data_IF_732013332631
#
_entry.id   IF_732013332631
#
_cell.length_a   1.000
_cell.length_b   1.000
_cell.length_c   1.000
_cell.angle_alpha   90.00
_cell.angle_beta   90.00
_cell.angle_gamma   90.00
#
_symmetry.space_group_name_H-M   'P 1'
#
loop_
_entity.id
_entity.type
_entity.pdbx_description
1 polymer ?
#
# COMPACT_ATOMS: atom_id res chain seq x y z
N UNK A 1 -8.35 -18.80 5.52
CA UNK A 1 -8.88 -18.97 4.86
C UNK A 1 -10.67 -19.02 5.22
N UNK A 2 -10.89 -19.80 6.06
CA UNK A 2 -12.32 -20.15 6.71
C UNK A 2 -12.79 -18.26 7.53
N UNK A 3 -12.42 -18.53 8.30
CA UNK A 3 -12.37 -16.91 9.23
C UNK A 3 -12.73 -15.77 8.12
N UNK A 4 -12.35 -15.91 6.69
CA UNK A 4 -12.67 -14.88 5.52
C UNK A 4 -14.05 -14.86 5.07
N UNK A 5 -14.70 -16.55 4.85
CA UNK A 5 -15.53 -16.85 4.47
C UNK A 5 -17.09 -16.75 5.85
N UNK A 6 -16.55 -16.61 7.07
CA UNK A 6 -17.51 -16.87 7.96
C UNK A 6 -17.63 -14.80 7.91
N UNK A 7 -16.37 -14.11 8.13
CA UNK A 7 -16.61 -12.64 7.69
C UNK A 7 -17.44 -12.33 6.62
N UNK A 8 -17.66 -12.53 6.00
CA UNK A 8 -18.44 -12.31 4.70
C UNK A 8 -20.00 -12.90 4.92
N UNK A 9 -20.48 -13.83 6.05
CA UNK A 9 -21.69 -14.42 6.12
C UNK A 9 -22.12 -13.23 7.28
N UNK A 10 -21.78 -12.44 7.46
CA UNK A 10 -21.91 -11.63 8.86
C UNK A 10 -21.31 -11.82 10.35
N UNK A 11 -20.31 -13.09 10.32
CA UNK A 11 -19.59 -12.58 11.00
C UNK A 11 -18.51 -12.04 11.36
N UNK A 12 -17.79 -12.38 12.47
CA UNK A 12 -16.54 -11.36 13.29
C UNK A 12 -15.49 -11.18 12.28
N UNK A 13 -14.81 -9.80 12.40
CA UNK A 13 -13.91 -9.35 11.45
C UNK A 13 -12.99 -10.36 11.79
N UNK A 14 -12.60 -10.33 10.61
CA UNK A 14 -11.36 -11.71 10.38
C UNK A 14 -9.45 -10.61 11.17
N UNK A 15 -8.81 -11.98 11.14
CA UNK A 15 -7.55 -11.14 12.38
C UNK A 15 -7.01 -10.28 11.14
N UNK A 16 -6.58 -10.81 9.86
CA UNK A 16 -6.14 -9.91 8.86
C UNK A 16 -6.76 -9.29 8.33
N UNK A 17 -7.85 -8.03 8.82
CA UNK A 17 -8.88 -7.27 8.25
C UNK A 17 -8.19 -6.17 6.60
N UNK A 18 -9.00 -5.87 5.95
CA UNK A 18 -8.54 -5.14 5.12
C UNK A 18 -8.16 -3.77 5.62
N UNK A 19 -8.27 -3.06 6.99
CA UNK A 19 -7.68 -1.89 7.75
C UNK A 19 -6.18 -2.40 7.95
N UNK A 20 -6.23 -3.58 8.83
CA UNK A 20 -4.81 -3.90 9.41
C UNK A 20 -3.85 -4.31 8.10
N UNK A 21 -4.39 -4.70 7.10
CA UNK A 21 -3.66 -5.28 6.00
C UNK A 21 -3.25 -3.98 5.01
N UNK A 22 -4.03 -2.64 5.25
CA UNK A 22 -3.78 -1.41 4.20
C UNK A 22 -2.76 -0.23 5.08
N UNK A 23 -2.46 -0.64 6.54
CA UNK A 23 -2.00 0.26 7.74
C UNK A 23 -0.59 -0.75 7.38
N UNK A 24 -0.32 -2.37 7.00
CA UNK A 24 0.73 -2.59 7.22
C UNK A 24 1.28 -2.43 5.69
N UNK A 25 0.94 -2.69 4.80
CA UNK A 25 1.30 -2.28 3.30
C UNK A 25 1.65 -0.54 3.48
N UNK A 26 0.86 0.39 3.92
CA UNK A 26 1.43 1.74 3.81
C UNK A 26 2.60 1.98 5.12
N UNK A 27 3.66 0.62 5.44
CA UNK A 27 4.48 0.92 6.56
C UNK A 27 5.83 0.16 5.69
N UNK A 28 5.05 -0.79 4.85
CA UNK A 28 5.95 -1.53 4.36
C UNK A 28 6.78 -1.38 3.04
N UNK A 29 5.37 -0.93 2.18
CA UNK A 29 6.28 -0.56 0.95
C UNK A 29 7.35 0.93 0.99
N UNK A 30 6.86 1.70 1.75
CA UNK A 30 7.60 3.04 1.46
C UNK A 30 9.71 2.59 2.24
N UNK A 31 9.53 1.50 2.90
CA UNK A 31 10.02 0.57 3.18
C UNK A 31 11.36 0.03 1.89
N UNK A 32 10.57 -0.80 1.08
CA UNK A 32 11.08 -1.13 0.07
C UNK A 32 11.28 0.00 -0.74
N UNK A 33 11.06 1.00 -1.12
CA UNK A 33 11.56 2.06 -1.49
C UNK A 33 13.04 2.64 -1.43
N UNK A 34 13.31 2.65 0.22
CA UNK A 34 13.78 3.11 0.95
C UNK A 34 15.19 2.03 0.35
N UNK A 35 14.72 0.87 0.77
CA UNK A 35 16.63 -0.36 0.12
C UNK A 35 16.31 -0.26 -1.32
N UNK A 36 15.12 -0.27 -2.07
CA UNK A 36 15.38 0.20 -3.51
C UNK A 36 16.44 1.65 -3.75
N UNK A 37 16.02 2.64 -3.30
CA UNK A 37 17.01 3.79 -3.36
C UNK A 37 18.30 3.82 -2.60
N UNK A 38 18.64 2.87 -2.18
CA UNK A 38 19.49 2.39 -0.98
C UNK A 38 20.10 3.74 0.01
N UNK A 39 19.20 4.48 0.56
CA UNK A 39 19.02 5.38 1.67
C UNK A 39 18.40 5.32 1.81
N UNK A 40 17.65 6.32 3.60
CA UNK A 40 16.68 6.53 4.61
C UNK A 40 15.91 7.50 3.21
N UNK A 41 14.48 7.48 3.62
CA UNK A 41 13.72 8.27 2.92
C UNK A 41 12.11 9.19 3.63
N UNK A 42 12.21 10.07 3.49
CA UNK A 42 11.56 10.92 4.46
C UNK A 42 10.01 10.64 3.19
N UNK A 43 9.10 9.49 3.92
CA UNK A 43 7.69 9.49 3.57
C UNK A 43 6.69 10.29 3.74
N UNK A 44 5.78 11.01 2.85
CA UNK A 44 4.90 11.51 2.75
C UNK A 44 3.53 11.16 2.45
N UNK A 45 3.06 10.69 3.38
CA UNK A 45 1.68 9.69 3.15
C UNK A 45 0.55 10.55 2.73
N UNK A 46 0.36 11.47 3.22
CA UNK A 46 -0.78 11.93 2.40
C UNK A 46 -0.79 12.20 1.07
N UNK A 47 0.20 12.58 0.48
CA UNK A 47 0.22 12.91 -1.34
C UNK A 47 1.14 12.08 -1.78
N UNK A 48 1.23 10.96 -0.84
CA UNK A 48 2.03 9.33 -1.55
C UNK A 48 3.26 10.05 -2.29
N UNK A 49 4.05 10.77 -1.42
CA UNK A 49 5.27 10.78 -2.46
C UNK A 49 6.92 10.84 -1.44
N UNK A 50 8.02 10.86 -2.54
CA UNK A 50 8.76 11.10 -1.38
C UNK A 50 9.75 12.45 -1.78
N UNK A 51 9.83 13.62 -0.62
CA UNK A 51 9.99 14.99 -1.38
C UNK A 51 11.19 15.15 -1.57
N UNK A 52 12.05 14.54 -1.46
CA UNK A 52 13.61 14.81 -1.43
C UNK A 52 14.02 13.76 -2.35
N UNK A 53 13.33 13.17 -3.21
CA UNK A 53 13.83 11.99 -4.22
C UNK A 53 12.80 11.74 -5.27
N UNK A 54 12.36 12.89 -6.16
CA UNK A 54 11.21 13.11 -7.45
C UNK A 54 11.44 11.51 -8.10
N UNK A 55 12.82 11.16 -8.21
CA UNK A 55 13.14 9.77 -8.86
C UNK A 55 12.55 8.58 -8.11
N UNK A 56 11.71 8.60 -7.31
CA UNK A 56 10.99 7.59 -7.05
C UNK A 56 9.67 7.92 -7.09
N UNK A 57 9.14 8.33 -7.62
CA UNK A 57 7.50 8.90 -7.92
C UNK A 57 7.74 7.60 -9.53
N UNK A 58 8.72 6.98 -9.97
CA UNK A 58 8.01 6.42 -11.30
C UNK A 58 7.68 4.82 -10.42
N UNK A 59 7.81 4.68 -9.05
CA UNK A 59 8.05 3.43 -8.48
C UNK A 59 6.94 3.55 -7.52
N UNK A 60 6.46 4.94 -7.04
CA UNK A 60 5.09 5.17 -6.19
C UNK A 60 3.79 4.86 -6.80
N UNK A 61 3.47 5.11 -7.92
CA UNK A 61 2.29 5.61 -9.16
C UNK A 61 2.50 4.18 -9.93
N UNK A 62 1.56 3.22 -10.15
CA UNK A 62 1.42 2.31 -11.64
C UNK A 62 1.07 2.92 -12.55
N UNK A 63 1.47 3.01 -13.88
CA UNK A 63 0.01 3.32 -14.79
C UNK A 63 -1.19 2.16 -15.08
N UNK A 64 -2.12 2.70 -14.53
CA UNK A 64 -3.17 1.89 -14.20
C UNK A 64 -3.97 2.19 -15.37
N UNK A 65 -4.53 0.74 -16.30
CA UNK A 65 -5.13 0.51 -17.23
C UNK A 65 -6.71 1.24 -16.93
N UNK A 66 -6.57 2.04 -18.34
CA UNK A 66 -8.37 3.05 -18.57
C UNK A 66 -8.86 2.73 -19.20
N UNK A 67 -8.62 1.86 -20.09
CA UNK A 67 -9.63 0.72 -21.23
C UNK A 67 -10.68 0.57 -20.78
N UNK A 68 -11.14 0.14 -19.75
CA UNK A 68 -12.07 -0.41 -18.58
C UNK A 68 -13.29 0.42 -18.02
N UNK A 69 -12.45 1.67 -17.86
CA UNK A 69 -13.53 2.62 -16.44
C UNK A 69 -14.22 2.87 -17.32
N UNK A 70 -15.74 2.58 -16.55
CA UNK A 70 -17.12 3.49 -17.01
C UNK A 70 -16.97 4.23 -16.17
#
# INVERSE_FOLDING_TARGET
MAEWLQACRGGPKPLTSFQTGAQIAEVFLPGILALRLNRPIRWDAQHLRVPDAPEADQWIQNNYRTKWLI
#
